data_IF_796241000584
#
_entry.id   IF_796241000584
#
_cell.length_a   1.000
_cell.length_b   1.000
_cell.length_c   1.000
_cell.angle_alpha   90.00
_cell.angle_beta   90.00
_cell.angle_gamma   90.00
#
_symmetry.space_group_name_H-M   'P 1'
#
loop_
_entity.id
_entity.type
_entity.pdbx_description
1 polymer ?
#
# COMPACT_ATOMS: atom_id res chain seq x y z
N UNK A 1 40.90 -1.17 44.21
CA UNK A 1 41.52 -2.15 43.07
C UNK A 1 40.46 -1.51 42.39
N UNK A 2 40.39 -0.48 41.79
CA UNK A 2 39.03 -0.43 41.03
C UNK A 2 39.38 -0.72 39.46
N UNK A 3 38.59 -1.20 38.71
CA UNK A 3 38.31 -1.39 37.25
C UNK A 3 38.91 -1.39 36.31
N UNK A 4 40.46 -2.49 35.78
CA UNK A 4 40.42 -2.61 34.25
C UNK A 4 39.17 -2.76 33.25
N UNK A 5 38.34 -3.10 33.30
CA UNK A 5 37.23 -3.40 31.93
C UNK A 5 37.87 -3.58 31.20
N UNK A 6 38.55 -4.84 30.42
CA UNK A 6 39.13 -4.54 28.84
C UNK A 6 38.57 -3.76 27.86
N UNK A 7 39.51 -2.72 27.55
CA UNK A 7 38.48 -1.97 27.02
C UNK A 7 38.01 -2.52 25.45
N UNK A 8 38.32 -4.08 25.14
CA UNK A 8 38.13 -4.63 24.05
C UNK A 8 36.57 -5.17 24.13
N UNK A 9 36.53 -5.74 25.78
CA UNK A 9 35.43 -6.20 26.17
C UNK A 9 34.11 -4.98 25.95
N UNK A 10 34.32 -3.67 26.47
CA UNK A 10 33.26 -2.74 26.10
C UNK A 10 33.24 -2.36 24.43
N UNK A 11 34.61 -2.47 23.90
CA UNK A 11 33.99 -2.03 22.73
C UNK A 11 33.37 -3.42 21.80
N UNK A 12 33.56 -4.50 22.26
CA UNK A 12 32.74 -5.36 22.16
C UNK A 12 31.00 -5.77 22.82
N UNK A 13 31.26 -5.10 23.45
CA UNK A 13 29.71 -4.79 23.79
C UNK A 13 29.05 -3.76 23.04
N UNK A 14 29.66 -2.77 22.75
CA UNK A 14 29.21 -1.88 22.20
C UNK A 14 28.79 -1.95 20.16
N UNK A 15 29.77 -2.76 19.85
CA UNK A 15 29.61 -3.58 18.55
C UNK A 15 28.23 -4.65 18.40
N UNK A 16 27.85 -5.70 19.30
CA UNK A 16 27.08 -6.43 19.62
C UNK A 16 25.78 -5.48 19.57
N UNK A 17 25.28 -4.63 20.42
CA UNK A 17 24.21 -3.80 20.84
C UNK A 17 23.85 -3.17 19.12
N UNK A 18 25.14 -2.24 18.68
CA UNK A 18 24.86 -1.91 17.02
C UNK A 18 24.39 -2.85 16.13
N UNK A 19 24.75 -3.85 16.23
CA UNK A 19 23.99 -4.71 15.59
C UNK A 19 22.75 -5.60 15.90
N UNK A 20 22.52 -5.54 17.20
CA UNK A 20 21.08 -5.36 17.51
C UNK A 20 20.13 -4.45 16.97
N UNK A 21 20.59 -3.41 16.81
CA UNK A 21 19.89 -2.11 16.59
C UNK A 21 19.83 -2.19 15.01
N UNK A 22 20.58 -2.54 13.99
CA UNK A 22 19.93 -3.22 12.73
C UNK A 22 19.14 -3.87 12.73
N UNK A 23 19.84 -4.92 12.96
CA UNK A 23 18.50 -6.70 13.10
C UNK A 23 17.41 -5.83 13.26
N UNK A 24 17.13 -5.51 14.77
CA UNK A 24 15.37 -5.16 15.06
C UNK A 24 15.14 -4.05 14.08
N UNK A 25 16.06 -3.08 13.58
CA UNK A 25 15.68 -2.23 12.32
C UNK A 25 15.14 -3.08 11.44
N UNK A 26 16.05 -4.02 10.54
CA UNK A 26 15.45 -4.51 9.65
C UNK A 26 13.97 -5.63 9.68
N UNK A 27 13.82 -6.16 10.62
CA UNK A 27 12.65 -6.75 11.17
C UNK A 27 11.62 -5.67 11.47
N UNK A 28 11.76 -4.94 11.77
CA UNK A 28 10.45 -3.57 11.74
C UNK A 28 9.83 -3.01 10.46
N UNK A 29 11.12 -3.45 10.17
CA UNK A 29 10.72 -2.74 7.99
C UNK A 29 10.05 -3.86 7.48
N UNK A 30 10.71 -5.25 7.48
CA UNK A 30 9.90 -6.68 7.30
C UNK A 30 8.61 -7.22 7.81
N UNK A 31 8.35 -6.23 8.31
CA UNK A 31 6.83 -6.80 8.57
C UNK A 31 5.85 -6.47 8.42
N UNK A 32 5.06 -7.84 7.91
CA UNK A 32 3.45 -7.01 6.88
C UNK A 32 2.96 -6.05 7.70
N UNK A 33 2.56 -5.21 6.83
CA UNK A 33 1.98 -3.93 6.70
C UNK A 33 0.93 -3.77 5.97
N UNK A 34 -0.62 -4.27 6.53
CA UNK A 34 -1.47 -4.35 5.92
C UNK A 34 -2.16 -3.01 4.90
N UNK A 35 -1.81 -2.81 3.22
CA UNK A 35 -2.55 -2.34 2.14
C UNK A 35 -3.31 -0.93 3.01
N UNK A 36 -3.32 0.24 2.97
CA UNK A 36 -4.33 1.50 3.52
C UNK A 36 -5.45 1.41 2.99
N UNK A 37 -6.99 1.16 2.77
CA UNK A 37 -7.98 1.11 2.43
C UNK A 37 -8.16 1.81 1.66
N UNK A 38 -7.65 2.75 1.53
CA UNK A 38 -8.14 4.06 0.91
C UNK A 38 -7.08 3.86 -0.73
N UNK A 39 -6.21 3.53 -0.75
CA UNK A 39 -5.20 2.59 -1.93
C UNK A 39 -5.94 1.82 -2.40
N UNK A 40 -7.41 1.11 -1.92
CA UNK A 40 -8.18 -0.43 -2.18
C UNK A 40 -9.40 -0.03 -3.06
N UNK A 41 -9.70 -0.90 -4.34
CA UNK A 41 -10.30 -0.76 -4.74
C UNK A 41 -12.11 -0.87 -4.23
N UNK A 42 -13.22 -0.24 -4.22
CA UNK A 42 -14.03 -0.67 -3.30
C UNK A 42 -15.05 -1.65 -3.89
N UNK A 43 -14.42 -2.30 -4.71
CA UNK A 43 -15.26 -3.76 -4.91
C UNK A 43 -14.34 -4.58 -5.29
N UNK A 44 -12.82 -4.55 -5.55
CA UNK A 44 -12.26 -5.90 -5.59
C UNK A 44 -11.56 -5.47 -3.88
N UNK A 45 -11.50 -4.18 -3.14
CA UNK A 45 -10.62 -4.64 -2.15
C UNK A 45 -9.31 -5.03 -2.04
N UNK A 46 -8.79 -4.97 -3.21
CA UNK A 46 -7.63 -4.85 -3.79
C UNK A 46 -6.38 -3.41 -4.39
N UNK A 47 -5.69 -3.44 -4.23
CA UNK A 47 -4.84 -2.10 -4.43
C UNK A 47 -4.96 -1.88 -5.78
N UNK A 48 -4.87 -0.69 -6.25
CA UNK A 48 -4.98 -0.25 -7.48
C UNK A 48 -4.37 -0.46 -8.78
N UNK A 49 -4.36 -0.84 -9.60
CA UNK A 49 -3.71 -1.07 -10.97
C UNK A 49 -4.21 0.01 -11.77
N UNK A 50 -5.29 0.42 -12.20
CA UNK A 50 -5.65 1.45 -13.17
C UNK A 50 -7.09 2.38 -12.63
N UNK A 51 -6.94 2.80 -11.32
CA UNK A 51 -8.21 3.74 -10.50
C UNK A 51 -8.51 4.78 -11.69
N UNK A 52 -10.12 4.52 -11.44
CA UNK A 52 -10.97 5.69 -12.25
C UNK A 52 -11.55 6.10 -11.16
N UNK A 53 -11.88 7.31 -11.08
CA UNK A 53 -12.92 8.15 -10.71
C UNK A 53 -14.31 8.13 -10.97
N UNK A 54 -15.53 8.20 -10.52
CA UNK A 54 -17.01 8.67 -11.07
C UNK A 54 -17.34 10.13 -10.43
N UNK A 55 -18.02 10.84 -11.31
CA UNK A 55 -18.65 12.04 -10.86
C UNK A 55 -18.87 12.14 -9.62
N UNK A 56 -19.60 10.93 -8.66
CA UNK A 56 -19.74 11.03 -7.50
C UNK A 56 -18.75 10.89 -6.15
N UNK A 57 -17.64 11.06 -7.30
CA UNK A 57 -16.08 11.15 -6.17
C UNK A 57 -15.24 10.13 -5.49
N UNK A 58 -16.43 8.50 -6.02
CA UNK A 58 -15.82 7.21 -5.59
C UNK A 58 -14.51 6.95 -7.05
N UNK A 59 -13.91 6.24 -6.15
CA UNK A 59 -12.62 5.38 -7.44
C UNK A 59 -12.47 3.83 -7.25
N UNK A 60 -12.01 3.44 -8.43
CA UNK A 60 -12.88 1.66 -8.72
C UNK A 60 -11.26 1.41 -9.65
N UNK A 61 -11.14 0.14 -9.12
CA UNK A 61 -10.56 -0.62 -10.94
C UNK A 61 -11.23 -0.54 -12.00
N UNK A 62 -10.64 0.27 -13.14
CA UNK A 62 -11.16 0.53 -14.40
C UNK A 62 -11.79 -0.53 -14.68
N UNK A 63 -11.31 -1.73 -14.83
CA UNK A 63 -11.76 -2.93 -15.87
C UNK A 63 -12.91 -3.93 -14.68
N UNK A 64 -13.38 -3.54 -13.69
CA UNK A 64 -14.12 -3.93 -12.37
C UNK A 64 -15.44 -2.50 -12.49
N UNK A 65 -15.52 -1.99 -12.97
CA UNK A 65 -16.35 -0.54 -12.83
C UNK A 65 -17.27 -0.81 -14.30
N UNK A 66 -16.00 -1.20 -15.25
CA UNK A 66 -16.42 -1.53 -16.56
C UNK A 66 -17.33 -2.34 -16.77
N UNK A 67 -17.22 -3.60 -15.98
CA UNK A 67 -17.93 -4.69 -16.30
C UNK A 67 -19.24 -5.00 -15.39
N UNK A 68 -19.19 -3.70 -14.43
CA UNK A 68 -20.58 -3.68 -13.74
C UNK A 68 -21.15 -3.30 -14.38
N UNK A 69 -20.83 -2.02 -14.71
CA UNK A 69 -21.60 -0.99 -15.54
C UNK A 69 -22.47 -1.81 -17.04
N UNK A 70 -21.68 -2.63 -17.58
CA UNK A 70 -21.81 -4.07 -18.40
C UNK A 70 -22.96 -4.91 -18.37
N UNK A 71 -23.04 -5.54 -16.94
CA UNK A 71 -23.64 -6.61 -16.19
C UNK A 71 -24.26 -6.30 -15.06
N UNK A 72 -24.11 -5.65 -14.67
CA UNK A 72 -25.21 -5.39 -13.60
C UNK A 72 -26.27 -4.24 -13.54
N UNK A 73 -25.58 -3.07 -14.16
CA UNK A 73 -26.47 -1.85 -14.73
C UNK A 73 -25.77 -0.59 -14.61
N UNK A 74 -26.31 0.09 -15.24
CA UNK A 74 -25.73 1.67 -15.51
C UNK A 74 -25.53 2.57 -14.27
N UNK A 75 -25.47 2.51 -12.92
CA UNK A 75 -25.19 3.20 -12.00
C UNK A 75 -24.12 3.08 -10.91
N UNK A 76 -24.12 4.34 -10.02
CA UNK A 76 -22.96 4.22 -9.44
C UNK A 76 -22.98 2.89 -8.23
N UNK A 77 -21.93 1.97 -8.24
CA UNK A 77 -22.35 0.90 -6.90
C UNK A 77 -22.58 1.60 -5.75
N UNK A 78 -22.15 2.75 -5.15
CA UNK A 78 -22.09 3.08 -3.93
C UNK A 78 -23.57 3.54 -3.98
N UNK A 79 -23.60 4.66 -4.69
CA UNK A 79 -24.77 5.70 -4.73
C UNK A 79 -25.90 5.64 -5.34
N UNK A 80 -25.77 5.09 -6.38
CA UNK A 80 -26.61 3.81 -6.95
C UNK A 80 -27.47 5.23 -7.93
N UNK A 81 -26.59 6.38 -7.92
CA UNK A 81 -26.65 7.63 -9.10
C UNK A 81 -26.94 6.87 -10.37
N UNK A 82 -27.34 7.34 -11.78
CA UNK A 82 -27.07 7.23 -13.31
C UNK A 82 -25.36 7.23 -13.39
N UNK A 83 -24.82 6.08 -13.83
CA UNK A 83 -23.20 6.40 -14.14
C UNK A 83 -23.38 5.25 -15.41
N UNK A 84 -22.27 5.90 -16.34
CA UNK A 84 -22.63 5.76 -17.63
C UNK A 84 -20.58 5.88 -17.92
N UNK A 85 -19.94 5.01 -19.01
CA UNK A 85 -18.49 4.52 -18.99
C UNK A 85 -17.90 5.98 -19.70
N UNK A 86 -18.60 6.62 -20.08
CA UNK A 86 -17.79 8.34 -20.54
C UNK A 86 -17.66 9.00 -19.28
N UNK A 87 -18.11 8.36 -18.57
CA UNK A 87 -17.89 9.87 -17.13
C UNK A 87 -17.05 9.04 -16.17
N UNK A 88 -16.46 8.25 -16.47
CA UNK A 88 -15.23 7.44 -15.98
C UNK A 88 -14.03 8.25 -16.14
N UNK A 89 -13.14 9.49 -15.48
CA UNK A 89 -11.96 9.60 -15.45
C UNK A 89 -10.74 8.84 -14.95
N UNK A 90 -9.46 8.78 -15.65
CA UNK A 90 -8.02 7.76 -14.83
C UNK A 90 -8.36 8.82 -13.45
N UNK A 91 -8.05 8.23 -11.91
CA UNK A 91 -7.56 8.82 -10.86
C UNK A 91 -6.26 8.97 -10.86
N UNK A 92 -5.23 10.10 -11.20
CA UNK A 92 -3.95 9.75 -11.34
C UNK A 92 -3.42 10.48 -10.01
N UNK A 93 -3.99 11.01 -9.31
CA UNK A 93 -3.55 11.17 -7.52
C UNK A 93 -3.71 10.09 -6.96
N UNK A 94 -4.62 8.97 -7.05
CA UNK A 94 -4.29 7.62 -6.93
C UNK A 94 -3.06 6.69 -7.21
N UNK A 95 -3.17 6.49 -8.58
CA UNK A 95 -2.33 5.74 -8.97
C UNK A 95 -0.84 6.57 -8.51
N UNK A 96 -0.56 7.13 -8.79
CA UNK A 96 1.01 7.93 -7.94
C UNK A 96 1.07 7.68 -6.79
N UNK A 97 -0.01 7.56 -5.50
CA UNK A 97 -0.14 7.49 -4.30
C UNK A 97 -0.22 5.88 -4.00
N UNK A 98 -0.52 5.09 -5.21
CA UNK A 98 -0.58 3.62 -4.73
C UNK A 98 1.24 3.54 -5.37
N UNK A 99 1.41 4.05 -6.50
CA UNK A 99 3.12 3.68 -6.54
C UNK A 99 4.12 4.19 -5.56
N UNK A 100 3.94 5.70 -4.95
CA UNK A 100 4.70 5.51 -3.76
C UNK A 100 4.73 4.67 -2.77
N UNK A 101 3.24 4.22 -2.47
CA UNK A 101 3.49 3.21 -1.16
C UNK A 101 3.97 1.59 -1.76
N UNK A 102 3.57 1.22 -3.12
CA UNK A 102 4.80 -0.05 -3.46
C UNK A 102 5.92 0.04 -3.46
N UNK A 103 6.44 1.65 -3.84
CA UNK A 103 8.14 1.98 -3.80
C UNK A 103 8.18 1.73 -2.18
N UNK A 104 7.77 2.08 -1.36
CA UNK A 104 8.82 2.13 -0.20
C UNK A 104 8.22 0.56 0.29
N UNK A 105 7.06 0.00 0.18
CA UNK A 105 6.52 -1.13 0.77
C UNK A 105 6.95 -2.69 -0.32
N UNK A 106 7.38 -2.64 -1.32
CA UNK A 106 7.71 -3.23 -2.77
C UNK A 106 7.73 -4.64 -2.57
N UNK A 107 7.69 -5.04 -1.14
CA UNK A 107 7.47 -6.86 -0.93
C UNK A 107 6.41 -7.51 -1.29
N UNK A 108 5.34 -6.52 -1.12
CA UNK A 108 3.49 -7.42 -1.18
C UNK A 108 3.69 -7.19 -2.54
N UNK A 109 4.37 -7.11 -3.61
CA UNK A 109 4.02 -7.44 -5.31
C UNK A 109 4.76 -8.94 -5.15
N UNK A 110 4.00 -9.92 -4.93
CA UNK A 110 4.19 -11.23 -5.55
C UNK A 110 2.81 -11.07 -6.25
N UNK A 111 3.43 -10.52 -7.58
CA UNK A 111 2.43 -11.43 -8.62
C UNK A 111 2.36 -12.74 -8.86
N UNK A 112 1.65 -13.76 -8.04
CA UNK A 112 1.91 -14.66 -8.89
C UNK A 112 0.90 -15.28 -10.10
#
# INVERSE_FOLDING_TARGET
MEGFVDENARSNLEQLEALGRVFNKAAEDDTPTEVPDYLCCKITLDIFRDPVITPSGFTYERAVILDHLQKVGRFDPITRESLYPSQLVPNLAIKEAVSAYLEKHGWDNKMD
#
